data_IF_863766760735
#
_entry.id   IF_863766760735
#
_cell.length_a   1.000
_cell.length_b   1.000
_cell.length_c   1.000
_cell.angle_alpha   90.00
_cell.angle_beta   90.00
_cell.angle_gamma   90.00
#
_symmetry.space_group_name_H-M   'P 1'
#
loop_
_entity.id
_entity.type
_entity.pdbx_description
1 polymer ?
#
# COMPACT_ATOMS: atom_id res chain seq x y z
N UNK A 1 -1.82 14.98 -15.15
CA UNK A 1 -1.51 14.48 -13.71
C UNK A 1 -0.52 14.76 -13.11
N UNK A 2 -0.97 15.30 -11.33
CA UNK A 2 0.13 15.60 -10.67
C UNK A 2 0.20 14.54 -9.67
N UNK A 3 1.64 13.71 -10.13
CA UNK A 3 1.92 12.67 -9.58
C UNK A 3 2.67 12.45 -8.10
N UNK A 4 1.11 12.51 -7.21
CA UNK A 4 1.67 12.15 -5.55
C UNK A 4 2.70 11.62 -5.43
N UNK A 5 4.16 12.45 -4.97
CA UNK A 5 5.10 11.99 -4.58
C UNK A 5 4.84 10.83 -3.43
N UNK A 6 3.71 11.18 -2.80
CA UNK A 6 3.40 10.09 -1.02
C UNK A 6 1.98 10.23 -1.13
N UNK A 7 1.48 8.78 -0.55
CA UNK A 7 0.24 8.69 -0.75
C UNK A 7 -0.14 8.31 0.75
N UNK A 8 -1.06 8.56 1.43
CA UNK A 8 -0.96 8.95 3.01
C UNK A 8 -1.93 6.63 3.10
N UNK A 9 -1.44 6.12 3.54
CA UNK A 9 -1.80 4.72 3.94
C UNK A 9 -3.26 4.07 3.99
N UNK A 10 -3.60 5.37 4.92
CA UNK A 10 -5.34 5.27 5.11
C UNK A 10 -6.24 5.48 4.31
N UNK A 11 -5.76 6.10 2.74
CA UNK A 11 -6.15 6.12 1.82
C UNK A 11 -6.39 4.80 0.62
N UNK A 12 -4.79 4.71 1.03
CA UNK A 12 -4.70 3.35 0.05
C UNK A 12 -5.81 2.16 0.48
N UNK A 13 -5.50 1.81 1.90
CA UNK A 13 -6.15 0.81 2.34
C UNK A 13 -7.87 0.80 2.56
N UNK A 14 -8.05 2.23 2.02
CA UNK A 14 -9.76 2.74 2.33
C UNK A 14 -10.18 2.26 0.46
N UNK A 15 -9.51 2.79 -0.82
CA UNK A 15 -9.41 2.37 -1.86
C UNK A 15 -8.98 0.88 -1.71
N UNK A 16 -8.09 -0.22 -1.68
CA UNK A 16 -8.07 -1.84 -1.42
C UNK A 16 -9.14 -2.05 -1.02
N UNK A 17 -9.55 -2.17 0.08
CA UNK A 17 -10.21 -3.20 1.06
C UNK A 17 -11.49 -1.83 1.23
N UNK A 18 -12.59 -1.79 0.33
CA UNK A 18 -13.61 -1.08 0.55
C UNK A 18 -14.65 -1.76 1.70
N UNK A 19 -14.56 -3.02 1.42
CA UNK A 19 -15.11 -3.89 2.17
C UNK A 19 -14.91 -3.95 4.16
N UNK A 20 -13.65 -3.34 3.89
CA UNK A 20 -13.35 -3.05 5.70
C UNK A 20 -14.89 -2.31 6.72
N UNK A 21 -14.94 -2.81 7.36
CA UNK A 21 -15.48 -2.23 8.82
C UNK A 21 -15.16 -1.29 9.22
N UNK A 22 -13.68 -0.74 8.97
CA UNK A 22 -12.86 0.35 9.41
C UNK A 22 -11.21 0.58 8.75
N UNK A 23 -10.87 1.42 8.71
CA UNK A 23 -9.69 1.75 7.97
C UNK A 23 -8.44 1.38 8.94
N UNK A 24 -8.61 0.60 10.16
CA UNK A 24 -7.22 0.37 11.19
C UNK A 24 -7.86 -1.57 10.49
N UNK A 25 -9.06 -1.75 10.81
CA UNK A 25 -9.16 -3.34 10.09
C UNK A 25 -8.51 -3.83 8.57
N UNK A 26 -8.86 -2.45 7.76
CA UNK A 26 -8.00 -2.40 6.31
C UNK A 26 -6.35 -2.70 6.52
N UNK A 27 -5.76 -1.49 7.23
CA UNK A 27 -4.07 -1.73 7.32
C UNK A 27 -3.96 -2.50 7.89
N UNK A 28 -4.78 -3.48 9.16
CA UNK A 28 -4.33 -4.63 9.17
C UNK A 28 -4.43 -6.17 8.88
N UNK A 29 -5.46 -5.83 7.55
CA UNK A 29 -5.36 -6.88 6.15
C UNK A 29 -3.95 -6.50 5.32
N UNK A 30 -3.51 -5.67 5.17
CA UNK A 30 -2.55 -5.05 4.23
C UNK A 30 -1.28 -5.31 5.21
N UNK A 31 -1.28 -4.98 6.15
CA UNK A 31 0.08 -5.65 7.22
C UNK A 31 0.31 -6.85 7.32
N UNK A 32 -1.03 -7.73 7.58
CA UNK A 32 -0.90 -9.45 7.43
C UNK A 32 0.32 -9.88 5.96
N UNK A 33 -0.92 -9.10 5.05
CA UNK A 33 -0.14 -10.16 3.62
C UNK A 33 1.25 -9.29 3.33
N UNK A 34 1.25 -8.46 3.61
CA UNK A 34 3.03 -7.94 3.63
C UNK A 34 3.98 -8.66 4.59
N UNK A 35 3.22 -8.78 5.99
CA UNK A 35 4.07 -9.63 6.48
C UNK A 35 3.79 -11.22 6.52
N UNK A 36 3.49 -11.51 5.63
CA UNK A 36 2.96 -12.85 5.26
C UNK A 36 4.26 -13.47 4.26
N UNK A 37 4.88 -12.50 3.89
CA UNK A 37 6.15 -12.65 3.06
C UNK A 37 7.23 -11.67 2.87
N UNK A 38 8.06 -12.38 3.43
CA UNK A 38 9.55 -11.95 3.72
C UNK A 38 10.25 -10.99 2.23
N UNK A 39 10.15 -11.34 1.64
CA UNK A 39 10.45 -10.71 0.49
C UNK A 39 10.18 -9.26 0.41
N UNK A 40 8.69 -9.29 0.35
CA UNK A 40 7.98 -8.08 -0.15
C UNK A 40 8.34 -7.42 1.06
N UNK A 41 8.42 -7.67 2.46
CA UNK A 41 8.72 -6.85 3.45
C UNK A 41 10.44 -5.59 3.54
N UNK A 42 11.25 -6.95 2.79
CA UNK A 42 12.30 -6.20 2.36
C UNK A 42 12.36 -5.24 1.19
N UNK A 43 11.67 -6.06 0.45
CA UNK A 43 11.92 -4.89 -1.16
C UNK A 43 11.12 -3.69 -0.62
N UNK A 44 10.05 -2.93 0.27
CA UNK A 44 9.44 -2.54 0.82
C UNK A 44 10.40 -1.35 1.60
N UNK A 45 11.27 -1.63 2.36
CA UNK A 45 12.07 -1.83 3.28
C UNK A 45 13.35 -0.72 2.33
N UNK A 46 13.99 -1.37 1.59
CA UNK A 46 14.98 -0.93 0.40
C UNK A 46 14.39 0.05 -0.19
N UNK A 47 13.03 0.38 -0.65
CA UNK A 47 12.18 1.03 -1.56
C UNK A 47 12.54 2.67 -1.00
N UNK A 48 13.06 2.44 0.45
CA UNK A 48 13.08 3.77 0.72
C UNK A 48 12.48 3.93 2.36
N UNK A 49 12.94 5.27 3.21
CA UNK A 49 12.58 5.03 4.50
C UNK A 49 10.95 5.23 4.49
N UNK A 50 10.25 3.95 5.44
CA UNK A 50 9.28 3.90 5.92
C UNK A 50 8.60 4.82 6.37
N UNK A 51 7.92 5.74 6.47
CA UNK A 51 7.30 6.93 6.88
C UNK A 51 5.60 6.24 7.82
N UNK A 52 5.46 6.53 9.23
CA UNK A 52 4.35 6.06 10.04
C UNK A 52 3.17 5.97 9.47
N UNK A 53 2.86 6.92 8.43
CA UNK A 53 1.02 7.63 8.09
C UNK A 53 1.17 7.36 6.58
N UNK A 54 2.53 7.44 5.87
CA UNK A 54 2.98 7.72 4.07
C UNK A 54 3.38 6.78 4.06
N UNK A 55 3.19 5.93 2.77
CA UNK A 55 3.93 5.28 1.71
C UNK A 55 4.55 6.54 0.46
N UNK A 56 5.87 6.22 0.35
CA UNK A 56 6.23 6.95 -0.81
C UNK A 56 5.69 6.30 -1.92
N UNK A 57 5.77 6.16 -3.62
CA UNK A 57 5.18 5.94 -4.85
C UNK A 57 6.16 4.40 -4.74
N UNK A 58 6.88 4.17 -4.70
CA UNK A 58 8.22 2.55 -4.95
C UNK A 58 7.63 1.67 -3.88
N UNK A 59 7.59 2.19 -2.49
CA UNK A 59 6.37 1.09 -1.48
C UNK A 59 5.47 0.65 -1.60
N UNK A 60 4.53 1.88 -2.78
CA UNK A 60 3.12 1.69 -3.12
C UNK A 60 3.39 0.53 -3.96
N UNK A 61 4.18 0.51 -4.92
CA UNK A 61 4.20 -0.27 -6.45
C UNK A 61 4.47 -1.49 -6.27
N UNK A 62 5.14 -1.52 -5.39
CA UNK A 62 5.36 -2.71 -4.53
C UNK A 62 4.21 -4.05 -4.03
N UNK A 63 3.66 -3.10 -3.26
CA UNK A 63 2.15 -3.23 -2.71
C UNK A 63 1.19 -3.64 -3.90
N UNK A 64 1.31 -2.60 -4.61
CA UNK A 64 0.02 -2.89 -5.66
C UNK A 64 0.62 -4.25 -6.26
N UNK A 65 1.73 -4.15 -6.51
CA UNK A 65 2.48 -5.56 -7.39
C UNK A 65 2.22 -6.59 -6.72
N UNK A 66 2.05 -6.45 -5.42
CA UNK A 66 1.64 -8.09 -4.68
C UNK A 66 0.27 -8.56 -4.68
N UNK A 67 -0.38 -7.24 -4.58
CA UNK A 67 -1.62 -7.68 -4.19
C UNK A 67 -2.41 -7.49 -6.22
N UNK A 68 -1.04 -7.69 -6.84
CA UNK A 68 -1.78 -7.79 -8.37
C UNK A 68 -3.19 -6.74 -8.93
N UNK A 69 -2.53 -5.83 -8.27
CA UNK A 69 -2.66 -4.64 -8.98
C UNK A 69 -2.37 -3.50 -9.67
N UNK A 70 -2.61 -2.99 -10.70
CA UNK A 70 -1.76 -1.84 -11.25
C UNK A 70 -1.75 -1.16 -10.64
N UNK A 71 -1.06 0.46 -11.01
CA UNK A 71 -1.47 1.31 -10.38
C UNK A 71 -2.04 1.85 -10.91
N UNK A 72 -2.93 2.14 -12.48
CA UNK A 72 -4.02 2.85 -13.05
C UNK A 72 -4.79 2.21 -12.61
N UNK A 73 -5.05 0.84 -12.39
CA UNK A 73 -6.25 0.19 -11.98
C UNK A 73 -6.60 0.66 -10.24
N UNK A 74 -5.23 1.03 -9.40
CA UNK A 74 -5.66 1.70 -7.89
C UNK A 74 -6.33 2.93 -8.54
N UNK A 75 -5.98 3.59 -9.45
CA UNK A 75 -6.22 5.23 -9.39
C UNK A 75 -7.53 5.41 -9.91
N UNK A 76 -8.06 4.17 -10.65
CA UNK A 76 -9.76 4.40 -10.79
C UNK A 76 -10.58 3.59 -9.61
N UNK A 77 -10.21 2.76 -8.70
CA UNK A 77 -11.01 2.58 -7.54
C UNK A 77 -11.36 3.83 -6.71
#
# INVERSE_FOLDING_TARGET
>A
MILRRTFLKHDIVKKLYPTSRSARSAMNMLRKEINSSHEIRKRISNAGPTKKHYYNKNQLKIILEHLNVSIDEFEEL
#
